data_IF_580782662867
#
_entry.id   IF_580782662867
#
_cell.length_a   1.000
_cell.length_b   1.000
_cell.length_c   1.000
_cell.angle_alpha   90.00
_cell.angle_beta   90.00
_cell.angle_gamma   90.00
#
_symmetry.space_group_name_H-M   'P 1'
#
loop_
_entity.id
_entity.type
_entity.pdbx_description
1 polymer ?
#
# COMPACT_ATOMS: atom_id res chain seq x y z
N UNK A 1 -15.97 25.04 1.54
CA UNK A 1 -15.72 25.06 0.12
C UNK A 1 -15.59 26.50 -0.04
N UNK A 2 -14.42 26.74 0.03
CA UNK A 2 -14.47 28.26 -0.80
C UNK A 2 -13.47 28.51 -2.09
N UNK A 3 -12.67 28.03 -1.70
CA UNK A 3 -11.25 28.25 -3.34
C UNK A 3 -11.98 26.93 -4.32
N UNK A 4 -12.39 25.69 -4.27
CA UNK A 4 -12.80 24.78 -5.08
C UNK A 4 -14.11 25.38 -5.96
N UNK A 5 -14.97 26.41 -5.20
CA UNK A 5 -15.71 26.71 -6.06
C UNK A 5 -15.44 28.21 -7.09
N UNK A 6 -13.90 28.39 -7.22
CA UNK A 6 -13.25 29.14 -8.64
C UNK A 6 -13.06 28.55 -9.57
N UNK A 7 -12.84 27.17 -9.58
CA UNK A 7 -12.85 26.07 -10.55
C UNK A 7 -13.95 25.27 -11.14
N UNK A 8 -15.52 25.53 -10.98
CA UNK A 8 -16.23 24.72 -11.37
C UNK A 8 -16.75 23.67 -12.26
N UNK A 9 -15.62 23.96 -13.33
CA UNK A 9 -15.45 23.21 -14.36
C UNK A 9 -14.67 21.79 -13.85
N UNK A 10 -13.66 21.78 -12.73
CA UNK A 10 -13.32 20.73 -12.13
C UNK A 10 -13.57 20.23 -11.31
N UNK A 11 -14.54 19.51 -11.86
CA UNK A 11 -15.42 18.30 -11.34
C UNK A 11 -15.41 17.07 -11.98
N UNK A 12 -15.60 15.63 -11.08
CA UNK A 12 -16.00 14.39 -11.80
C UNK A 12 -16.73 13.76 -10.73
N UNK A 13 -17.84 12.88 -11.45
CA UNK A 13 -18.01 11.77 -10.92
C UNK A 13 -18.01 10.24 -11.17
N UNK A 14 -18.07 9.29 -10.38
CA UNK A 14 -16.98 8.34 -10.21
C UNK A 14 -18.20 7.35 -9.66
N UNK A 15 -18.76 6.17 -10.35
CA UNK A 15 -19.28 5.05 -9.15
C UNK A 15 -18.03 3.75 -9.06
N UNK A 16 -17.57 3.57 -7.53
CA UNK A 16 -16.29 2.65 -7.96
C UNK A 16 -16.69 1.86 -5.82
N UNK A 17 -17.03 0.35 -6.43
CA UNK A 17 -16.84 -0.20 -5.08
C UNK A 17 -18.13 -0.26 -4.30
N UNK A 18 -19.44 0.33 -4.99
CA UNK A 18 -19.84 0.74 -4.69
C UNK A 18 -20.64 1.64 -3.90
N UNK A 19 -19.94 2.65 -4.10
CA UNK A 19 -20.15 4.07 -3.44
C UNK A 19 -19.93 5.36 -4.77
N UNK A 20 -20.78 5.88 -4.76
CA UNK A 20 -20.72 7.27 -5.71
C UNK A 20 -19.85 7.97 -5.14
N UNK A 21 -19.21 8.40 -5.78
CA UNK A 21 -17.60 9.19 -5.64
C UNK A 21 -18.09 10.74 -6.30
N UNK A 22 -17.71 12.23 -5.83
CA UNK A 22 -17.82 13.06 -6.31
C UNK A 22 -16.19 13.96 -6.44
N UNK A 23 -15.31 13.79 -7.01
CA UNK A 23 -14.36 14.84 -6.77
C UNK A 23 -14.48 16.27 -7.37
N UNK A 24 -13.64 17.05 -6.72
CA UNK A 24 -13.33 18.44 -7.55
C UNK A 24 -12.08 18.89 -6.72
N UNK A 25 -11.46 19.83 -7.51
CA UNK A 25 -10.56 20.10 -7.73
C UNK A 25 -10.02 21.74 -7.55
N UNK A 26 -8.90 22.04 -7.32
CA UNK A 26 -8.28 23.52 -8.09
C UNK A 26 -6.68 23.29 -7.61
N UNK A 27 -6.25 23.66 -9.17
CA UNK A 27 -4.65 24.02 -9.10
C UNK A 27 -4.04 25.36 -8.73
N UNK A 28 -2.85 25.40 -8.86
CA UNK A 28 -2.01 26.63 -8.46
C UNK A 28 -2.34 27.48 -7.38
N UNK A 29 -2.73 26.40 -6.20
CA UNK A 29 -2.60 27.54 -5.17
C UNK A 29 -1.65 28.32 -4.28
N UNK A 30 -1.40 29.46 -4.80
CA UNK A 30 0.04 29.79 -4.00
C UNK A 30 -0.30 29.71 -2.23
N UNK A 31 0.91 28.66 -1.94
CA UNK A 31 0.90 29.17 -0.16
C UNK A 31 1.91 29.21 0.10
N UNK A 32 1.88 30.43 1.08
CA UNK A 32 3.15 30.80 1.45
C UNK A 32 3.06 30.21 3.12
N UNK A 33 4.58 29.74 3.65
CA UNK A 33 4.58 29.94 4.73
C UNK A 33 6.23 30.57 4.98
N UNK A 34 6.52 30.19 6.80
CA UNK A 34 8.25 30.79 6.88
C UNK A 34 7.84 32.32 7.24
N UNK A 35 7.21 32.89 7.77
CA UNK A 35 6.75 34.51 7.69
C UNK A 35 6.64 35.30 6.13
N UNK A 36 6.34 34.43 5.36
CA UNK A 36 6.17 35.19 4.07
C UNK A 36 7.67 34.47 3.11
N UNK A 37 8.27 34.14 3.24
CA UNK A 37 9.63 33.28 2.77
C UNK A 37 9.56 32.46 1.61
N UNK A 38 8.84 31.76 2.29
CA UNK A 38 8.52 30.40 1.08
C UNK A 38 7.23 30.29 0.55
N UNK A 39 7.03 30.08 -0.78
CA UNK A 39 6.01 29.83 -1.29
C UNK A 39 6.44 28.37 -2.56
N UNK A 40 5.22 28.08 -1.97
CA UNK A 40 4.76 26.74 -3.16
C UNK A 40 3.47 27.24 -3.66
N UNK A 41 3.42 26.30 -5.13
CA UNK A 41 2.09 25.97 -5.85
C UNK A 41 1.51 24.86 -5.42
N UNK A 42 0.71 24.45 -4.57
CA UNK A 42 -0.03 23.36 -4.41
C UNK A 42 -1.51 23.22 -5.45
N UNK A 43 -1.96 21.72 -5.76
CA UNK A 43 -3.04 21.80 -5.83
C UNK A 43 -4.00 21.09 -4.76
N UNK A 44 -5.38 21.02 -4.64
CA UNK A 44 -6.18 20.49 -3.83
C UNK A 44 -6.98 19.55 -4.43
N UNK A 45 -7.61 19.16 -4.03
CA UNK A 45 -8.82 18.06 -4.15
C UNK A 45 -9.60 17.40 -3.16
N UNK A 46 -10.57 17.48 -3.18
CA UNK A 46 -11.74 16.93 -2.86
C UNK A 46 -12.43 15.77 -2.92
N UNK A 47 -12.94 14.87 -2.36
CA UNK A 47 -13.95 13.59 -2.69
C UNK A 47 -14.60 13.29 -1.59
N UNK A 48 -15.79 13.18 -1.89
CA UNK A 48 -17.13 13.48 -1.43
C UNK A 48 -17.43 11.88 -1.78
N UNK A 49 -17.96 10.88 -0.50
CA UNK A 49 -17.99 9.27 -1.34
C UNK A 49 -19.83 9.32 -0.55
N UNK A 50 -20.77 8.93 -1.28
CA UNK A 50 -21.86 8.26 -0.38
C UNK A 50 -22.14 7.44 -0.42
N UNK A 51 -22.46 6.30 0.11
CA UNK A 51 -23.20 5.17 -0.35
C UNK A 51 -24.38 4.34 0.94
N UNK A 52 -24.69 2.92 0.06
CA UNK A 52 -25.52 3.05 1.44
C UNK A 52 -24.91 1.68 2.00
N UNK A 53 -25.21 1.40 3.62
CA UNK A 53 -24.53 0.69 4.22
C UNK A 53 -26.04 0.06 4.69
N UNK A 54 -26.12 -1.17 4.93
CA UNK A 54 -26.91 -2.28 5.71
C UNK A 54 -27.07 -2.73 7.20
N UNK A 55 -26.96 -2.30 7.83
CA UNK A 55 -26.89 -2.69 9.29
C UNK A 55 -27.14 -3.35 9.75
N UNK A 56 -25.87 -4.43 10.06
CA UNK A 56 -26.20 -6.02 10.53
C UNK A 56 -27.46 -6.22 12.05
N UNK A 57 -27.11 -5.42 12.88
CA UNK A 57 -27.81 -5.28 13.80
C UNK A 57 -29.53 -5.17 13.51
N UNK A 58 -29.72 -3.93 12.88
CA UNK A 58 -31.02 -3.53 12.99
C UNK A 58 -31.81 -3.36 11.40
N UNK A 59 -31.02 -4.36 10.37
CA UNK A 59 -31.30 -5.00 9.40
C UNK A 59 -31.82 -3.31 8.06
N UNK A 60 -31.78 -2.42 8.74
CA UNK A 60 -32.45 -0.78 7.95
C UNK A 60 -30.99 -1.03 6.72
N UNK A 61 -30.83 -0.34 5.72
CA UNK A 61 -30.32 0.21 5.33
C UNK A 61 -30.08 2.11 5.33
N UNK A 62 -28.91 3.06 5.49
CA UNK A 62 -28.89 3.77 6.14
C UNK A 62 -27.89 4.58 4.92
N UNK A 63 -28.17 5.91 4.28
CA UNK A 63 -26.72 6.30 3.45
C UNK A 63 -26.07 6.85 4.70
N UNK A 64 -24.69 6.67 3.88
CA UNK A 64 -23.34 6.80 4.74
C UNK A 64 -22.73 8.07 3.40
N UNK A 65 -21.96 8.56 3.97
CA UNK A 65 -20.84 9.57 3.60
C UNK A 65 -19.70 9.88 4.18
N UNK A 66 -18.97 10.24 3.54
CA UNK A 66 -17.45 10.39 4.23
C UNK A 66 -16.39 11.55 2.66
N UNK A 67 -16.01 12.15 3.72
CA UNK A 67 -15.54 13.53 2.98
C UNK A 67 -13.51 13.48 3.14
N UNK A 68 -13.01 13.11 1.77
CA UNK A 68 -11.27 13.77 2.15
C UNK A 68 -10.99 14.32 1.57
N UNK A 69 -9.89 15.45 2.13
CA UNK A 69 -9.32 16.35 1.65
C UNK A 69 -7.56 16.12 1.03
N UNK A 70 -6.98 16.17 -0.04
CA UNK A 70 -5.65 15.73 -0.62
C UNK A 70 -5.03 17.03 -0.62
N UNK A 71 -3.60 17.45 -0.50
CA UNK A 71 -2.88 18.72 -1.44
C UNK A 71 -2.16 17.29 -1.72
N UNK A 72 -1.32 18.00 -3.08
CA UNK A 72 -0.50 17.50 -4.19
C UNK A 72 0.27 19.03 -4.47
N UNK A 73 1.77 17.94 -4.38
CA UNK A 73 2.40 19.19 -5.21
C UNK A 73 2.64 18.43 -6.94
N UNK A 74 1.59 17.87 -7.48
CA UNK A 74 1.84 18.08 -8.87
C UNK A 74 0.40 18.25 -8.75
N UNK A 75 -0.30 18.71 -10.64
CA UNK A 75 -1.43 19.22 -11.22
C UNK A 75 -2.35 17.89 -11.02
N UNK A 76 -3.43 18.39 -10.74
CA UNK A 76 -4.51 17.64 -10.39
C UNK A 76 -5.41 17.83 -12.14
N UNK A 77 -5.81 16.50 -12.81
CA UNK A 77 -6.78 16.70 -13.95
C UNK A 77 -7.49 15.67 -13.83
N UNK A 78 -8.86 15.70 -14.72
CA UNK A 78 -10.00 15.04 -14.84
C UNK A 78 -9.38 13.06 -15.54
N UNK A 79 -8.03 13.12 -15.94
CA UNK A 79 -7.29 11.76 -15.87
C UNK A 79 -6.77 11.84 -15.24
N UNK A 80 -6.39 12.04 -13.86
CA UNK A 80 -5.40 11.89 -12.74
C UNK A 80 -6.16 11.58 -11.62
N UNK A 81 -7.04 12.11 -11.18
CA UNK A 81 -7.47 12.88 -10.48
C UNK A 81 -8.04 11.29 -9.35
N UNK A 82 -8.93 10.34 -10.02
CA UNK A 82 -9.49 8.98 -9.25
C UNK A 82 -8.32 8.38 -9.16
N UNK A 83 -7.10 8.05 -10.11
CA UNK A 83 -6.03 7.49 -9.41
C UNK A 83 -4.89 8.10 -8.52
N UNK A 84 -4.95 9.15 -7.85
CA UNK A 84 -3.92 9.41 -7.26
C UNK A 84 -4.74 9.51 -6.00
N UNK A 85 -6.11 9.69 -5.98
CA UNK A 85 -6.76 10.06 -4.75
C UNK A 85 -7.54 8.35 -4.69
N UNK A 86 -7.24 7.28 -5.42
CA UNK A 86 -7.17 5.78 -4.69
C UNK A 86 -6.07 5.15 -4.48
N UNK A 87 -5.08 5.66 -5.76
CA UNK A 87 -3.94 4.61 -5.54
C UNK A 87 -2.93 4.74 -4.74
N UNK A 88 -2.98 6.09 -4.29
CA UNK A 88 -2.02 7.17 -3.62
C UNK A 88 -2.78 7.52 -2.16
N UNK A 89 -3.66 8.37 -2.31
CA UNK A 89 -4.49 9.13 -1.01
C UNK A 89 -4.68 7.91 -0.15
N UNK A 90 -5.73 6.91 -1.04
CA UNK A 90 -6.23 6.03 0.00
C UNK A 90 -5.12 4.69 0.50
N UNK A 91 -4.42 4.49 -0.57
CA UNK A 91 -3.54 3.53 -0.17
C UNK A 91 -2.56 3.76 1.08
N UNK A 92 -2.50 4.58 1.13
CA UNK A 92 -1.95 5.10 2.74
C UNK A 92 -2.33 4.33 4.29
N UNK A 93 -3.73 4.04 3.98
CA UNK A 93 -3.71 2.74 4.92
C UNK A 93 -3.61 1.29 5.24
N UNK A 94 -2.90 1.00 3.97
CA UNK A 94 -2.53 -0.23 3.60
C UNK A 94 -0.81 -0.46 4.74
N UNK A 95 -0.27 0.79 4.80
CA UNK A 95 0.99 1.15 5.61
C UNK A 95 0.47 0.78 7.34
N UNK A 96 -0.45 1.18 7.52
CA UNK A 96 -1.05 0.94 8.75
C UNK A 96 -1.56 -0.87 8.81
N UNK A 97 -2.18 -0.88 7.74
CA UNK A 97 -2.13 -2.52 7.52
C UNK A 97 -0.72 -3.26 7.58
N UNK A 98 0.03 -2.95 7.46
CA UNK A 98 1.15 -3.55 7.42
C UNK A 98 2.18 -3.70 8.61
N UNK A 99 1.67 -2.95 9.32
CA UNK A 99 2.02 -2.25 10.58
C UNK A 99 1.47 -3.46 11.95
N UNK A 100 0.30 -3.65 11.11
CA UNK A 100 -0.53 -4.82 12.36
C UNK A 100 -0.47 -6.24 11.89
N UNK A 101 0.35 -6.42 10.75
CA UNK A 101 1.14 -7.48 10.36
C UNK A 101 2.55 -7.83 11.00
N UNK A 102 3.28 -6.73 11.08
CA UNK A 102 4.43 -6.77 11.84
C UNK A 102 4.09 -6.74 13.04
N UNK A 103 3.10 -6.48 14.10
CA UNK A 103 2.95 -6.36 15.18
C UNK A 103 2.16 -7.84 15.31
N UNK A 104 1.66 -8.38 14.73
CA UNK A 104 0.83 -9.61 15.32
C UNK A 104 0.60 -10.58 14.46
N UNK A 105 0.82 -10.90 13.48
CA UNK A 105 1.13 -12.02 12.65
C UNK A 105 2.23 -12.83 12.03
N UNK A 106 3.00 -12.86 13.40
CA UNK A 106 4.25 -13.69 13.53
C UNK A 106 5.62 -12.69 13.18
N UNK A 107 5.63 -11.80 13.05
CA UNK A 107 7.17 -11.11 13.31
C UNK A 107 7.12 -10.17 14.77
N UNK A 108 6.18 -10.58 15.48
CA UNK A 108 6.35 -9.71 17.28
C UNK A 108 7.25 -8.80 17.37
N UNK A 109 6.81 -7.39 16.54
CA UNK A 109 7.73 -6.20 17.11
C UNK A 109 7.20 -5.67 17.98
N UNK A 110 5.95 -5.50 18.90
CA UNK A 110 5.84 -5.26 20.34
C UNK A 110 6.86 -6.44 21.26
N UNK A 111 7.38 -7.65 21.00
CA UNK A 111 8.29 -8.25 21.65
C UNK A 111 9.75 -7.67 21.94
N UNK A 112 9.92 -7.43 23.26
CA UNK A 112 11.44 -7.32 23.74
C UNK A 112 12.52 -8.38 23.66
N UNK A 113 13.07 -8.65 22.57
CA UNK A 113 14.28 -9.78 22.32
C UNK A 113 15.50 -9.45 22.81
N UNK A 114 15.24 -8.14 23.36
CA UNK A 114 16.79 -8.26 24.05
C UNK A 114 17.05 -6.43 24.91
N UNK A 115 17.23 -6.17 25.72
CA UNK A 115 17.69 -4.53 26.33
C UNK A 115 18.47 -3.87 25.53
N UNK A 116 19.71 -4.36 24.93
CA UNK A 116 20.85 -3.65 23.88
C UNK A 116 19.84 -2.80 23.25
N UNK A 117 20.13 -1.68 22.89
CA UNK A 117 19.35 -0.71 21.71
C UNK A 117 20.15 -0.86 20.78
N UNK A 118 21.53 -1.44 20.64
CA UNK A 118 22.05 -1.45 19.11
C UNK A 118 21.30 -2.78 18.45
N UNK A 119 21.66 -3.80 19.31
CA UNK A 119 20.75 -5.26 19.03
C UNK A 119 18.78 -5.46 18.96
N UNK A 120 18.45 -4.51 19.55
CA UNK A 120 17.63 -4.03 19.23
C UNK A 120 16.88 -3.12 17.72
N UNK A 121 17.84 -2.52 17.40
CA UNK A 121 17.82 -1.94 15.78
C UNK A 121 18.22 -2.83 15.01
N UNK A 122 19.43 -3.32 15.37
CA UNK A 122 20.04 -4.94 14.22
C UNK A 122 18.43 -5.78 14.18
N UNK A 123 18.03 -6.21 15.12
CA UNK A 123 17.26 -7.32 14.73
C UNK A 123 15.63 -6.38 14.22
N UNK A 124 15.34 -5.46 14.40
CA UNK A 124 14.23 -4.48 13.91
C UNK A 124 14.80 -4.22 12.14
N UNK A 125 15.98 -4.23 11.63
CA UNK A 125 16.63 -4.10 10.14
C UNK A 125 16.41 -5.34 9.60
N UNK A 126 16.67 -6.30 10.42
CA UNK A 126 16.92 -7.55 9.95
C UNK A 126 15.11 -8.75 9.82
N UNK A 127 14.19 -7.67 10.71
CA UNK A 127 12.93 -8.40 10.42
C UNK A 127 12.25 -7.83 9.57
N UNK A 128 12.23 -6.52 9.00
CA UNK A 128 12.27 -5.48 7.76
C UNK A 128 12.54 -6.12 6.16
N UNK A 129 14.26 -7.27 6.49
CA UNK A 129 14.44 -7.35 5.17
C UNK A 129 13.70 -8.48 5.26
N UNK A 130 13.64 -9.43 6.40
CA UNK A 130 12.61 -10.84 6.31
C UNK A 130 11.41 -10.85 5.94
N UNK A 131 10.57 -9.64 5.81
CA UNK A 131 9.48 -9.25 5.93
C UNK A 131 9.27 -8.88 4.23
N UNK A 132 10.33 -8.18 3.61
CA UNK A 132 10.21 -7.53 2.55
C UNK A 132 10.68 -9.05 1.59
N UNK A 133 11.09 -10.31 1.59
CA UNK A 133 11.19 -10.86 1.25
C UNK A 133 10.30 -11.82 1.61
N UNK A 134 9.51 -12.43 2.42
CA UNK A 134 8.33 -12.58 2.24
C UNK A 134 7.48 -12.17 1.71
N UNK A 135 7.23 -10.88 1.58
CA UNK A 135 6.06 -10.30 0.47
C UNK A 135 6.38 -11.02 -0.74
N UNK A 136 7.47 -10.54 -1.28
CA UNK A 136 7.75 -11.05 -2.88
C UNK A 136 7.88 -12.55 -3.50
N UNK A 137 8.47 -13.16 -1.81
CA UNK A 137 8.13 -14.54 -2.39
C UNK A 137 6.37 -14.82 -2.59
N UNK A 138 5.49 -14.22 -1.63
CA UNK A 138 4.12 -14.23 -1.52
C UNK A 138 3.57 -14.06 -3.15
N UNK A 139 4.20 -12.87 -3.17
CA UNK A 139 3.64 -12.15 -4.71
C UNK A 139 4.61 -12.73 -6.35
N UNK A 140 5.23 -13.94 -5.93
CA UNK A 140 6.13 -14.04 -6.77
C UNK A 140 5.40 -14.99 -7.88
N UNK A 141 5.31 -14.90 -9.39
CA UNK A 141 5.10 -15.68 -10.39
C UNK A 141 5.01 -17.39 -10.09
N UNK A 142 6.53 -17.33 -10.00
CA UNK A 142 7.25 -18.85 -9.53
C UNK A 142 6.62 -19.67 -8.01
N UNK A 143 6.46 -18.46 -7.94
CA UNK A 143 5.73 -19.49 -6.02
C UNK A 143 3.96 -19.08 -5.76
N UNK A 144 3.33 -18.51 -6.46
CA UNK A 144 1.97 -18.90 -6.52
C UNK A 144 1.32 -19.61 -6.31
N UNK A 145 1.30 -20.71 -7.19
CA UNK A 145 0.81 -21.89 -7.00
C UNK A 145 0.70 -22.82 -5.78
N UNK A 146 1.97 -22.19 -4.78
CA UNK A 146 2.69 -23.35 -3.73
C UNK A 146 2.38 -22.49 -2.59
N UNK A 147 2.65 -20.91 -2.99
CA UNK A 147 1.52 -19.84 -1.39
C UNK A 147 -0.10 -20.21 -1.12
N UNK A 148 -1.10 -20.72 -3.02
CA UNK A 148 -2.29 -20.88 -2.38
C UNK A 148 -2.54 -21.75 -2.27
N UNK A 149 -1.70 -23.32 -2.07
CA UNK A 149 -1.69 -24.69 -1.91
C UNK A 149 -1.36 -24.95 -0.12
N UNK A 150 -0.08 -23.90 0.40
CA UNK A 150 0.56 -24.08 1.63
C UNK A 150 0.49 -23.18 2.36
N UNK A 151 -0.03 -22.14 2.03
CA UNK A 151 0.00 -20.97 2.99
C UNK A 151 1.67 -20.29 2.88
N UNK A 152 1.82 -19.10 3.26
CA UNK A 152 2.89 -18.49 3.37
C UNK A 152 4.18 -19.06 4.48
N UNK A 153 3.22 -19.49 5.45
CA UNK A 153 4.38 -20.17 6.60
C UNK A 153 4.77 -21.34 5.86
N UNK A 154 3.55 -22.36 5.17
CA UNK A 154 4.06 -23.36 4.80
C UNK A 154 5.09 -23.43 3.75
N UNK A 155 4.93 -22.31 2.89
CA UNK A 155 5.90 -21.97 1.17
C UNK A 155 7.44 -21.91 2.23
N UNK A 156 7.31 -21.32 3.05
CA UNK A 156 8.76 -20.71 3.97
C UNK A 156 9.36 -22.20 4.82
N UNK A 157 8.74 -23.07 5.67
CA UNK A 157 9.07 -23.92 6.11
C UNK A 157 9.30 -25.18 4.47
N UNK A 158 8.87 -24.98 3.73
CA UNK A 158 9.54 -25.77 2.58
C UNK A 158 10.38 -25.43 2.08
N UNK A 159 10.70 -24.03 1.54
CA UNK A 159 12.18 -23.35 1.39
C UNK A 159 13.10 -23.66 2.59
N UNK A 160 13.29 -23.83 3.70
CA UNK A 160 13.94 -23.75 5.15
C UNK A 160 14.18 -25.39 4.79
N UNK A 161 13.32 -26.40 4.49
CA UNK A 161 13.68 -27.92 4.40
C UNK A 161 14.53 -28.15 3.49
N UNK A 162 14.10 -27.76 2.03
CA UNK A 162 15.03 -27.79 1.05
C UNK A 162 16.16 -27.00 1.30
N UNK A 163 16.38 -26.08 1.73
CA UNK A 163 17.55 -25.26 2.34
C UNK A 163 19.14 -26.19 3.09
N UNK A 164 18.21 -26.97 3.93
CA UNK A 164 18.83 -27.53 5.25
C UNK A 164 19.07 -28.90 4.91
N UNK A 165 18.01 -29.78 4.09
CA UNK A 165 17.88 -31.12 3.99
C UNK A 165 18.44 -32.14 2.73
N UNK A 166 18.19 -30.87 1.81
CA UNK A 166 19.07 -30.98 0.16
C UNK A 166 20.47 -30.37 -0.21
N UNK A 167 21.23 -31.14 -0.57
CA UNK A 167 22.35 -30.66 -1.30
C UNK A 167 22.34 -30.03 -2.59
N UNK A 168 22.60 -28.51 -2.51
CA UNK A 168 22.02 -27.29 -3.55
C UNK A 168 23.30 -27.61 -4.56
N UNK A 169 22.22 -27.95 -5.96
CA UNK A 169 22.98 -28.22 -7.40
C UNK A 169 23.39 -26.76 -7.65
N UNK A 170 24.38 -26.66 -7.44
CA UNK A 170 25.31 -25.40 -7.63
C UNK A 170 25.61 -25.26 -8.92
N UNK A 171 26.06 -26.06 -9.81
CA UNK A 171 26.40 -26.12 -11.51
C UNK A 171 24.72 -25.37 -11.55
N UNK A 172 23.60 -26.19 -12.00
CA UNK A 172 22.42 -26.13 -12.22
C UNK A 172 21.74 -24.32 -11.69
N UNK A 173 22.03 -23.79 -10.20
CA UNK A 173 22.18 -22.73 -10.38
C UNK A 173 22.76 -21.52 -11.08
N UNK A 174 24.07 -21.89 -11.29
CA UNK A 174 25.15 -21.02 -11.81
C UNK A 174 24.45 -21.04 -12.99
N UNK A 175 23.95 -21.78 -13.61
CA UNK A 175 23.13 -21.99 -15.20
C UNK A 175 22.21 -21.24 -15.54
N UNK A 176 21.22 -21.11 -13.85
CA UNK A 176 19.74 -20.44 -14.16
C UNK A 176 20.40 -18.92 -14.04
N UNK A 177 21.34 -18.80 -13.12
CA UNK A 177 21.88 -17.27 -13.01
C UNK A 177 22.22 -16.83 -14.33
N UNK A 178 22.87 -17.40 -14.78
CA UNK A 178 23.69 -16.63 -16.18
C UNK A 178 22.77 -17.19 -17.51
N UNK A 179 21.19 -17.21 -17.32
CA UNK A 179 20.20 -17.89 -18.27
C UNK A 179 19.60 -16.81 -17.79
N UNK A 180 19.51 -15.31 -18.98
CA UNK A 180 18.67 -14.34 -19.19
C UNK A 180 17.43 -14.59 -19.37
N UNK A 181 16.89 -15.75 -19.94
CA UNK A 181 15.34 -15.88 -19.49
C UNK A 181 14.75 -16.14 -18.72
N UNK A 182 15.61 -16.38 -17.11
CA UNK A 182 14.64 -16.78 -16.14
C UNK A 182 14.84 -15.31 -15.42
N UNK A 183 13.97 -14.44 -15.50
CA UNK A 183 13.30 -12.93 -14.75
C UNK A 183 12.58 -13.35 -13.53
N UNK A 184 12.76 -13.26 -12.43
CA UNK A 184 11.68 -13.20 -11.19
C UNK A 184 10.81 -11.96 -11.73
N UNK A 185 9.72 -12.38 -11.67
CA UNK A 185 8.40 -12.04 -11.72
C UNK A 185 7.45 -11.56 -10.67
N UNK A 186 6.47 -10.85 -10.44
CA UNK A 186 5.65 -10.72 -9.61
C UNK A 186 4.03 -11.21 -10.23
N UNK A 187 3.40 -12.03 -9.57
CA UNK A 187 2.04 -12.48 -10.32
C UNK A 187 0.99 -11.13 -10.00
N UNK A 188 0.49 -10.95 -10.73
CA UNK A 188 -0.09 -9.62 -11.08
C UNK A 188 -1.59 -9.54 -10.40
#
# INVERSE_FOLDING_TARGET
>A
MGLIRLTPENIIQRHCGGRNQVYRWINDVEYTYGNGRCKERLHVVVCEESWEERSRITGKTALKSTRYVWISGKEITKTNVETRCLKIGRYRWKIENNFLVMKHQGYRYEHCFSYDWNAMVGFHHLMQIGRFINVLLAHSELLEKKVTELGITGVLAFIFKACTADVLDLTRIATIVNDERYHWRLAS
#
